data_IF_848586622167
#
_entry.id   IF_848586622167
#
_cell.length_a   1.000
_cell.length_b   1.000
_cell.length_c   1.000
_cell.angle_alpha   90.00
_cell.angle_beta   90.00
_cell.angle_gamma   90.00
#
_symmetry.space_group_name_H-M   'P 1'
#
loop_
_entity.id
_entity.type
_entity.pdbx_description
1 polymer ?
#
# COMPACT_ATOMS: atom_id res chain seq x y z
N UNK A 1 16.07 3.34 -9.73
CA UNK A 1 15.39 3.58 -8.84
C UNK A 1 14.75 2.39 -8.38
N UNK A 2 14.53 1.69 -6.62
CA UNK A 2 14.26 0.53 -6.62
C UNK A 2 12.95 1.04 -5.48
N UNK A 3 11.61 0.50 -6.26
CA UNK A 3 10.45 0.81 -5.90
C UNK A 3 10.29 -0.76 -5.03
N UNK A 4 9.10 -0.43 -4.01
CA UNK A 4 8.15 -0.93 -3.51
C UNK A 4 6.73 -0.42 -3.04
N UNK A 5 5.74 -1.21 -3.66
CA UNK A 5 4.53 -1.31 -3.82
C UNK A 5 4.24 -1.95 -2.65
N UNK A 6 3.50 -1.74 -1.43
CA UNK A 6 2.82 -2.22 -0.75
C UNK A 6 1.64 -2.24 0.09
N UNK A 7 1.15 -3.12 0.35
CA UNK A 7 -0.06 -3.55 1.21
C UNK A 7 -0.47 -4.41 2.64
N UNK A 8 -1.35 -4.24 3.37
CA UNK A 8 -1.15 -5.22 4.23
C UNK A 8 -3.18 -5.33 4.76
N UNK A 9 -2.88 -6.84 5.58
CA UNK A 9 -4.30 -7.35 5.66
C UNK A 9 -3.88 -7.83 7.12
N UNK A 10 -5.13 -7.38 8.35
CA UNK A 10 -5.27 -7.44 9.42
C UNK A 10 -6.05 -8.65 10.05
N UNK A 11 -5.48 -9.05 11.20
CA UNK A 11 -6.03 -9.78 12.27
C UNK A 11 -7.39 -9.72 12.69
N UNK A 12 -7.30 -8.54 12.69
CA UNK A 12 -8.67 -7.85 13.55
C UNK A 12 -9.35 -6.55 12.92
N UNK A 13 -10.63 -6.64 13.02
CA UNK A 13 -11.19 -5.24 12.98
C UNK A 13 -10.91 -3.53 13.49
N UNK A 14 -11.48 -3.07 13.43
CA UNK A 14 -11.11 -2.01 14.14
C UNK A 14 -12.44 -1.80 15.69
N UNK A 15 -13.30 -2.50 15.20
CA UNK A 15 -14.38 -2.90 16.21
C UNK A 15 -14.35 -3.74 17.59
N UNK A 16 -13.41 -4.16 17.13
CA UNK A 16 -13.17 -5.61 18.29
C UNK A 16 -11.98 -4.94 19.27
N UNK A 17 -10.90 -4.34 18.16
CA UNK A 17 -10.09 -3.63 19.48
C UNK A 17 -10.13 -2.58 20.60
N UNK A 18 -11.33 -2.17 20.22
CA UNK A 18 -11.79 -1.01 21.32
C UNK A 18 -11.07 0.22 21.25
N UNK A 19 -10.28 0.15 20.43
CA UNK A 19 -9.40 1.50 20.17
C UNK A 19 -9.45 2.17 18.69
N UNK A 20 -9.42 3.00 18.27
CA UNK A 20 -9.21 3.48 17.06
C UNK A 20 -7.09 3.47 16.76
N UNK A 21 -6.76 2.60 17.11
CA UNK A 21 -5.49 2.79 17.08
C UNK A 21 -4.79 0.98 16.01
N UNK A 22 -4.77 1.43 15.01
CA UNK A 22 -4.15 0.78 13.78
C UNK A 22 -2.92 -0.78 14.12
N UNK A 23 -1.95 -0.27 15.14
CA UNK A 23 -1.04 -1.01 16.13
C UNK A 23 -1.38 -2.12 16.86
N UNK A 24 -2.80 -2.01 17.38
CA UNK A 24 -3.59 -3.33 17.97
C UNK A 24 -4.26 -4.51 17.11
N UNK A 25 -4.48 -3.99 15.58
CA UNK A 25 -4.78 -4.96 14.66
C UNK A 25 -4.33 -6.32 14.52
N UNK A 26 -3.16 -5.96 14.84
CA UNK A 26 -2.15 -7.37 14.11
C UNK A 26 -2.18 -7.53 12.83
N UNK A 27 -1.08 -7.97 11.81
CA UNK A 27 -0.76 -8.31 10.69
C UNK A 27 -1.00 -9.45 10.35
N UNK A 28 -2.12 -10.15 9.37
CA UNK A 28 -2.64 -11.55 8.90
C UNK A 28 -1.42 -11.40 7.91
N UNK A 29 -1.14 -10.93 6.45
CA UNK A 29 -0.74 -11.00 5.78
C UNK A 29 -0.04 -9.52 5.09
N UNK A 30 1.52 -9.62 4.55
CA UNK A 30 1.57 -8.31 3.66
C UNK A 30 1.98 -8.63 2.08
N UNK A 31 1.61 -8.01 1.08
CA UNK A 31 2.21 -8.22 0.43
C UNK A 31 2.83 -7.06 0.10
N UNK A 32 4.03 -7.81 -1.03
CA UNK A 32 4.64 -6.78 -1.69
C UNK A 32 5.03 -6.68 -3.23
N UNK A 33 5.50 -5.64 -3.93
CA UNK A 33 6.19 -6.00 -5.34
C UNK A 33 6.93 -5.06 -5.12
N UNK A 34 8.12 -5.38 -5.38
CA UNK A 34 9.74 -5.13 -5.20
C UNK A 34 10.29 -5.16 -7.01
N UNK A 35 10.81 -3.62 -7.15
CA UNK A 35 11.19 -3.71 -8.54
C UNK A 35 12.25 -2.43 -9.00
N UNK A 36 12.79 -2.91 -9.47
CA UNK A 36 14.06 -1.78 -10.14
C UNK A 36 13.74 -0.98 -11.35
N UNK A 37 13.29 0.28 -11.10
CA UNK A 37 13.23 0.98 -12.49
C UNK A 37 14.22 1.56 -12.99
N UNK A 38 14.24 1.54 -14.46
CA UNK A 38 15.24 1.88 -15.34
C UNK A 38 14.32 3.00 -16.10
N UNK A 39 14.89 4.12 -16.75
CA UNK A 39 14.79 5.45 -17.00
C UNK A 39 13.59 4.66 -18.48
N UNK A 40 13.89 3.66 -18.86
CA UNK A 40 13.04 3.03 -20.30
C UNK A 40 11.96 2.07 -20.53
N UNK A 41 12.21 1.09 -18.68
CA UNK A 41 11.83 0.16 -18.61
C UNK A 41 10.96 -0.29 -17.58
N UNK A 42 9.55 -0.29 -17.52
CA UNK A 42 8.80 -0.59 -16.53
C UNK A 42 8.38 -1.90 -16.19
N UNK A 43 8.86 -2.66 -15.78
CA UNK A 43 9.26 -4.06 -15.42
C UNK A 43 7.80 -4.31 -14.83
N UNK A 44 7.26 -5.74 -14.59
CA UNK A 44 6.12 -5.88 -13.79
C UNK A 44 6.62 -6.06 -12.18
N UNK A 45 7.83 -5.82 -11.89
CA UNK A 45 8.26 -6.04 -10.59
C UNK A 45 8.15 -7.68 -10.26
N UNK A 46 8.75 -8.30 -9.19
CA UNK A 46 8.47 -9.40 -8.06
C UNK A 46 7.46 -9.05 -6.96
N UNK A 47 6.80 -9.80 -7.12
CA UNK A 47 5.60 -9.78 -5.86
C UNK A 47 6.04 -11.14 -4.66
N UNK A 48 6.03 -10.71 -3.62
CA UNK A 48 6.27 -11.20 -2.51
C UNK A 48 5.15 -11.30 -1.33
N UNK A 49 5.02 -11.94 -0.41
CA UNK A 49 3.94 -11.70 0.20
C UNK A 49 4.87 -12.52 1.64
N UNK A 50 4.12 -12.22 3.02
CA UNK A 50 4.51 -12.35 4.18
C UNK A 50 4.42 -12.51 5.85
N UNK A 51 3.29 -13.55 5.82
CA UNK A 51 2.14 -14.06 6.96
C UNK A 51 3.53 -12.78 8.14
N UNK A 52 2.34 -12.71 9.18
CA UNK A 52 2.64 -12.43 10.52
C UNK A 52 3.94 -12.62 11.11
N UNK A 53 4.63 -13.99 11.20
CA UNK A 53 5.75 -14.44 11.34
C UNK A 53 6.79 -14.53 10.65
N UNK A 54 6.74 -14.04 9.14
CA UNK A 54 7.69 -13.69 8.49
C UNK A 54 8.06 -11.73 8.35
N UNK A 55 7.17 -11.59 8.81
CA UNK A 55 7.38 -9.57 8.84
C UNK A 55 8.65 -9.36 9.08
N UNK A 56 9.47 -9.84 9.99
CA UNK A 56 11.30 -9.57 9.81
C UNK A 56 11.74 -9.34 8.62
N UNK A 57 11.31 -10.57 7.81
CA UNK A 57 11.96 -10.45 6.61
C UNK A 57 11.61 -8.97 5.24
N UNK A 58 10.89 -8.48 5.64
CA UNK A 58 10.24 -7.12 4.89
C UNK A 58 11.52 -6.11 5.40
N UNK A 59 11.86 -5.85 6.97
CA UNK A 59 12.92 -4.75 7.06
C UNK A 59 13.76 -4.34 5.74
N UNK A 60 14.92 -5.56 5.57
CA UNK A 60 15.79 -5.29 4.75
C UNK A 60 15.60 -4.71 3.09
N UNK A 61 14.53 -5.57 2.78
CA UNK A 61 13.29 -5.36 1.33
C UNK A 61 13.11 -3.09 1.59
N UNK A 62 12.44 -2.87 2.23
CA UNK A 62 11.89 -1.81 2.90
C UNK A 62 12.83 -0.82 3.09
N UNK A 63 14.32 -0.90 3.75
CA UNK A 63 15.32 -0.21 4.16
C UNK A 63 15.99 0.04 2.68
N UNK A 64 15.98 -0.62 2.05
CA UNK A 64 17.08 -0.26 0.82
C UNK A 64 15.83 0.04 -0.52
N UNK A 65 14.51 0.46 -0.06
CA UNK A 65 13.83 1.10 -1.22
C UNK A 65 13.97 2.59 -1.43
N UNK A 66 14.31 3.09 -2.91
CA UNK A 66 14.48 4.18 -3.01
C UNK A 66 13.08 5.13 -2.55
N UNK A 67 12.04 4.72 -2.55
CA UNK A 67 10.40 4.68 -2.62
C UNK A 67 10.05 3.57 -2.10
N UNK A 68 8.88 3.53 -1.04
CA UNK A 68 7.83 2.72 -0.87
C UNK A 68 6.69 3.66 -1.51
N UNK A 69 5.51 2.71 -1.99
CA UNK A 69 4.42 3.20 -2.69
C UNK A 69 3.09 2.62 -1.57
N UNK A 70 1.87 3.10 -1.60
CA UNK A 70 1.12 2.06 -1.00
C UNK A 70 -0.18 3.18 -1.16
N UNK A 71 -1.20 2.56 -0.65
CA UNK A 71 -2.48 2.97 -0.71
C UNK A 71 -3.32 3.27 0.64
N UNK A 72 -3.48 4.82 1.75
CA UNK A 72 -3.47 5.29 2.49
C UNK A 72 -2.20 4.34 3.59
N UNK A 73 -1.31 4.02 3.03
CA UNK A 73 0.20 3.79 3.56
C UNK A 73 0.20 4.17 4.69
N UNK A 74 0.23 5.46 4.95
CA UNK A 74 0.84 6.67 5.80
C UNK A 74 -0.35 6.43 7.07
N UNK A 75 -1.63 6.27 6.88
CA UNK A 75 -2.58 6.15 7.54
C UNK A 75 -3.10 4.99 8.17
N UNK A 76 -2.68 3.94 7.52
CA UNK A 76 -3.19 2.16 7.90
C UNK A 76 -1.87 1.57 7.61
N UNK A 77 -1.22 1.05 7.08
CA UNK A 77 0.38 -0.22 6.98
C UNK A 77 1.01 -0.05 7.98
N UNK A 78 1.83 1.60 7.55
CA UNK A 78 2.90 1.57 8.27
C UNK A 78 2.43 1.90 10.11
N UNK A 79 1.11 2.35 10.59
CA UNK A 79 1.06 2.52 11.75
C UNK A 79 0.82 1.26 12.22
N UNK A 80 0.05 -0.08 11.49
CA UNK A 80 -0.07 -1.34 12.02
C UNK A 80 1.49 -1.99 11.88
N UNK A 81 2.20 -1.76 11.23
CA UNK A 81 3.64 -2.69 10.83
C UNK A 81 4.82 -2.06 12.39
N UNK A 82 4.68 -0.60 12.26
CA UNK A 82 4.94 -0.32 13.25
C UNK A 82 5.13 -0.92 14.93
N UNK A 83 4.09 -1.78 15.10
CA UNK A 83 4.20 -2.57 16.06
C UNK A 83 5.12 -3.66 16.34
N UNK A 84 5.70 -3.76 14.62
CA UNK A 84 6.38 -5.12 14.65
C UNK A 84 7.87 -4.92 14.11
N UNK A 85 8.34 -3.39 13.94
CA UNK A 85 9.65 -2.61 13.55
C UNK A 85 10.31 -2.02 14.76
N UNK A 86 11.26 -2.27 14.93
CA UNK A 86 12.02 -1.39 15.86
C UNK A 86 12.73 0.40 15.70
N UNK A 87 12.49 0.36 14.49
CA UNK A 87 13.03 1.34 13.80
C UNK A 87 11.62 2.47 13.66
N UNK A 88 11.73 3.59 12.95
CA UNK A 88 10.74 4.50 12.79
C UNK A 88 10.25 4.31 11.24
N UNK A 89 8.75 3.79 11.13
CA UNK A 89 8.46 3.73 9.92
C UNK A 89 8.27 5.23 9.54
N UNK A 90 8.57 6.34 9.69
CA UNK A 90 8.05 7.70 9.27
C UNK A 90 9.41 8.14 8.92
N UNK A 91 10.51 7.22 8.77
CA UNK A 91 11.96 7.75 8.07
C UNK A 91 11.55 7.08 6.43
N UNK A 92 10.82 6.46 6.07
CA UNK A 92 11.05 5.95 5.24
C UNK A 92 10.31 6.96 3.90
N UNK A 93 11.03 7.13 2.59
CA UNK A 93 10.43 8.07 1.53
C UNK A 93 9.22 6.67 0.87
N UNK A 94 8.02 7.72 1.47
CA UNK A 94 7.03 7.30 0.67
C UNK A 94 5.85 7.87 -0.28
N UNK A 95 4.98 7.42 -0.76
CA UNK A 95 4.41 7.87 -1.99
C UNK A 95 2.63 7.35 -1.34
N UNK A 96 1.87 7.87 -0.94
CA UNK A 96 0.77 7.63 -0.39
C UNK A 96 -0.03 8.31 -1.63
N UNK A 97 -0.82 7.21 -2.10
CA UNK A 97 -1.80 7.65 -3.63
C UNK A 97 -2.88 7.94 -2.97
N UNK A 98 -3.11 7.94 -1.90
CA UNK A 98 -5.02 8.57 -1.26
C UNK A 98 -4.75 9.77 -0.85
N UNK A 99 -3.41 10.48 -0.36
CA UNK A 99 -3.07 11.98 0.05
C UNK A 99 -2.85 12.32 -0.96
N UNK A 100 -2.01 11.89 -2.06
CA UNK A 100 -1.85 12.95 -3.48
C UNK A 100 -3.57 12.49 -3.90
N UNK A 101 -4.35 12.15 -4.17
CA UNK A 101 -5.77 12.00 -4.48
C UNK A 101 -6.66 12.64 -3.67
N UNK A 102 -6.18 12.75 -2.33
CA UNK A 102 -7.14 13.68 -1.15
C UNK A 102 -6.72 15.13 -1.68
N UNK A 103 -5.15 15.58 -1.64
CA UNK A 103 -4.98 16.54 -2.16
C UNK A 103 -6.16 17.67 -2.94
N UNK A 104 -6.22 17.15 -4.19
CA UNK A 104 -6.56 17.47 -5.31
C UNK A 104 -8.16 16.88 -5.43
N UNK A 105 -8.72 16.11 -4.68
CA UNK A 105 -10.34 15.51 -4.57
C UNK A 105 -10.93 16.30 -3.33
N UNK A 106 -10.44 17.22 -2.37
CA UNK A 106 -10.34 17.50 -1.24
C UNK A 106 -11.28 16.35 -0.19
N UNK A 107 -11.36 15.17 -0.57
CA UNK A 107 -11.88 13.98 0.18
C UNK A 107 -11.25 12.54 -0.27
N UNK A 108 -11.55 11.64 0.35
CA UNK A 108 -10.95 10.57 0.39
C UNK A 108 -11.72 9.48 -0.55
N UNK A 109 -11.34 8.88 -1.26
CA UNK A 109 -11.57 7.94 -2.39
C UNK A 109 -11.15 6.94 -2.35
N UNK A 110 -11.63 6.05 -2.97
CA UNK A 110 -11.25 4.44 -2.71
C UNK A 110 -10.54 3.89 -3.63
N UNK A 111 -9.65 2.81 -3.47
CA UNK A 111 -8.81 2.29 -4.44
C UNK A 111 -10.04 1.74 -5.38
N UNK A 112 -10.26 0.92 -5.09
CA UNK A 112 -11.66 0.26 -6.09
C UNK A 112 -12.10 1.44 -6.80
N UNK A 113 -12.56 2.42 -6.28
CA UNK A 113 -13.12 3.47 -7.38
C UNK A 113 -12.34 4.10 -8.35
N UNK A 114 -11.23 4.37 -7.88
CA UNK A 114 -10.21 4.60 -8.99
C UNK A 114 -9.46 3.38 -10.13
N UNK A 115 -9.19 2.54 -9.22
CA UNK A 115 -9.15 1.36 -10.07
C UNK A 115 -9.96 1.36 -11.32
N UNK A 116 -11.26 1.29 -10.92
CA UNK A 116 -12.58 1.25 -11.92
C UNK A 116 -12.26 1.98 -13.03
N UNK A 117 -12.17 3.28 -12.32
CA UNK A 117 -12.59 4.30 -13.75
C UNK A 117 -11.30 4.64 -14.40
N UNK A 118 -10.22 4.39 -14.05
CA UNK A 118 -8.55 4.60 -14.71
C UNK A 118 -8.36 3.66 -15.37
N UNK A 119 -8.66 2.33 -14.68
CA UNK A 119 -7.85 1.20 -15.33
C UNK A 119 -8.91 0.24 -16.10
N UNK A 120 -10.33 0.12 -15.37
CA UNK A 120 -11.42 -0.02 -16.65
C UNK A 120 -11.43 -1.58 -15.66
N UNK A 121 -10.63 -1.61 -14.29
CA UNK A 121 -10.68 -3.06 -13.55
C UNK A 121 -11.10 -2.55 -12.19
N UNK A 122 -11.85 -3.49 -11.75
CA UNK A 122 -12.73 -3.98 -10.47
C UNK A 122 -12.56 -4.96 -9.13
N UNK A 123 -11.91 -4.36 -7.83
CA UNK A 123 -11.65 -5.57 -7.20
C UNK A 123 -12.27 -6.97 -7.45
N UNK A 124 -12.07 -8.07 -6.80
CA UNK A 124 -13.02 -9.24 -6.93
C UNK A 124 -13.65 -9.22 -5.67
N UNK A 125 -12.99 -8.36 -4.65
CA UNK A 125 -13.46 -8.57 -3.46
C UNK A 125 -13.69 -7.30 -2.60
N UNK A 126 -13.86 -6.91 -1.50
CA UNK A 126 -13.46 -6.54 -0.11
C UNK A 126 -12.68 -6.54 0.87
N UNK A 127 -12.57 -5.76 1.64
CA UNK A 127 -11.47 -5.52 2.83
C UNK A 127 -11.98 -6.26 4.09
N UNK A 128 -13.37 -6.53 3.87
CA UNK A 128 -14.32 -6.91 4.82
C UNK A 128 -14.13 -9.34 4.80
N UNK A 129 -13.84 -9.00 3.23
CA UNK A 129 -13.07 -10.76 2.91
C UNK A 129 -12.10 -11.22 3.66
N UNK A 130 -10.96 -10.33 3.40
CA UNK A 130 -9.95 -10.77 4.04
C UNK A 130 -9.78 -11.25 5.25
N UNK A 131 -10.21 -10.18 6.40
CA UNK A 131 -10.62 -10.81 7.58
C UNK A 131 -11.68 -11.94 8.14
N UNK A 132 -12.65 -11.96 7.37
CA UNK A 132 -12.90 -13.84 7.00
C UNK A 132 -12.15 -14.50 6.67
N UNK A 133 -11.74 -14.60 5.19
CA UNK A 133 -10.52 -15.52 5.26
C UNK A 133 -9.49 -15.82 6.26
N UNK A 134 -8.90 -14.93 6.72
CA UNK A 134 -8.30 -15.02 8.25
C UNK A 134 -8.87 -15.84 9.14
N UNK A 135 -10.25 -15.03 9.61
CA UNK A 135 -10.92 -15.74 10.47
C UNK A 135 -11.60 -17.25 10.08
N UNK A 136 -11.51 -17.79 8.86
CA UNK A 136 -11.58 -19.49 8.45
C UNK A 136 -10.49 -19.86 7.68
N UNK A 137 -8.39 -19.44 8.50
CA UNK A 137 -7.99 -20.61 7.91
C UNK A 137 -7.99 -20.33 6.43
N UNK A 138 -8.52 -19.64 5.74
CA UNK A 138 -8.65 -19.63 4.15
C UNK A 138 -7.23 -18.77 4.01
N UNK A 139 -6.09 -19.33 4.39
CA UNK A 139 -4.70 -18.34 3.79
C UNK A 139 -4.62 -18.33 2.46
N UNK A 140 -4.35 -19.13 2.05
CA UNK A 140 -4.21 -19.32 0.32
C UNK A 140 -5.50 -17.59 -0.38
N UNK A 141 -6.42 -17.38 -0.56
CA UNK A 141 -7.41 -16.92 -0.54
C UNK A 141 -6.88 -15.42 0.04
N UNK A 142 -6.44 -15.37 1.03
CA UNK A 142 -6.17 -14.42 1.59
C UNK A 142 -4.97 -13.36 1.34
N UNK A 143 -3.88 -14.15 1.12
CA UNK A 143 -2.76 -14.23 0.10
C UNK A 143 -3.13 -13.63 -0.96
N UNK A 144 -3.90 -14.39 -1.99
CA UNK A 144 -4.41 -13.95 -3.63
C UNK A 144 -5.07 -12.69 -2.81
N UNK A 145 -5.66 -12.26 -2.23
CA UNK A 145 -6.91 -11.12 -2.06
C UNK A 145 -6.00 -9.93 -2.04
N UNK A 146 -4.63 -9.81 -0.89
CA UNK A 146 -3.78 -8.63 -0.91
C UNK A 146 -2.71 -8.76 -1.94
N UNK A 147 -2.40 -9.72 -2.69
CA UNK A 147 -1.28 -9.47 -3.75
C UNK A 147 -2.02 -9.00 -4.75
N UNK A 148 -3.45 -9.03 -4.85
CA UNK A 148 -4.36 -8.39 -6.45
C UNK A 148 -4.26 -7.29 -5.70
N UNK A 149 -4.26 -6.89 -4.69
CA UNK A 149 -4.83 -5.04 -4.12
C UNK A 149 -3.20 -4.35 -4.16
N UNK A 150 -2.06 -5.35 -4.21
CA UNK A 150 -0.45 -4.73 -4.46
C UNK A 150 -0.72 -4.52 -6.05
N UNK A 151 -1.15 -5.44 -7.06
CA UNK A 151 -0.73 -5.15 -7.95
C UNK A 151 -1.66 -4.23 -8.97
N UNK A 152 -3.28 -3.95 -8.27
CA UNK A 152 -4.21 -2.94 -8.98
C UNK A 152 -3.55 -1.37 -8.03
N UNK A 153 -2.93 -1.41 -6.64
CA UNK A 153 -2.38 -0.29 -6.40
C UNK A 153 -0.99 0.02 -7.61
N UNK A 154 0.05 -0.71 -8.13
CA UNK A 154 1.22 -0.83 -8.96
C UNK A 154 0.51 -0.35 -10.23
N UNK A 155 -0.40 -1.05 -10.39
CA UNK A 155 -1.16 -0.07 -11.79
C UNK A 155 -1.55 1.16 -11.97
N UNK A 156 -2.28 1.51 -10.69
CA UNK A 156 -2.96 2.72 -11.12
C UNK A 156 -1.55 3.70 -10.82
N UNK A 157 -0.85 3.18 -9.72
CA UNK A 157 0.50 4.63 -9.73
C UNK A 157 1.02 4.42 -11.28
N UNK A 158 1.63 3.09 -12.08
CA UNK A 158 2.17 3.27 -13.21
C UNK A 158 1.12 4.27 -13.97
N UNK A 159 -0.34 3.78 -13.86
CA UNK A 159 -1.14 5.11 -14.76
C UNK A 159 -0.87 6.57 -14.52
N UNK A 160 -1.09 6.57 -12.96
CA UNK A 160 -0.66 8.45 -12.59
C UNK A 160 0.67 9.03 -13.16
N UNK A 161 1.87 8.16 -13.11
CA UNK A 161 3.03 8.45 -13.20
C UNK A 161 3.26 9.07 -14.78
N UNK A 162 2.73 7.83 -15.76
CA UNK A 162 2.57 8.25 -17.56
C UNK A 162 1.44 9.29 -17.56
N UNK A 163 0.00 9.37 -17.07
CA UNK A 163 -0.82 10.42 -17.40
C UNK A 163 -0.88 11.83 -16.66
N UNK A 164 -0.35 11.66 -15.61
CA UNK A 164 -0.37 12.60 -14.46
C UNK A 164 -1.78 13.53 -14.20
N UNK A 165 -2.80 11.97 -13.89
CA UNK A 165 -4.27 12.23 -13.88
C UNK A 165 -4.56 10.50 -13.07
N UNK A 166 -5.81 10.56 -12.50
CA UNK A 166 -6.45 9.64 -11.95
C UNK A 166 -8.09 9.81 -11.90
N UNK A 167 -8.83 8.68 -12.34
CA UNK A 167 -10.26 9.29 -12.57
C UNK A 167 -10.97 8.23 -11.56
N UNK A 168 -11.95 8.71 -10.99
CA UNK A 168 -12.99 7.99 -10.23
C UNK A 168 -14.79 8.98 -10.46
N UNK A 169 -15.88 8.15 -9.85
CA UNK A 169 -16.72 8.83 -9.82
C UNK A 169 -17.19 9.82 -8.78
N UNK A 170 -17.38 11.02 -8.97
CA UNK A 170 -17.58 11.77 -7.62
C UNK A 170 -19.19 11.30 -7.15
N UNK A 171 -19.95 12.31 -5.82
CA UNK A 171 -21.04 11.69 -5.72
C UNK A 171 -22.22 12.55 -6.06
N UNK A 172 -22.36 12.45 -7.68
CA UNK A 172 -23.53 12.74 -8.75
C UNK A 172 -23.28 11.72 -9.69
N UNK A 173 -22.14 10.43 -9.36
CA UNK A 173 -22.22 9.75 -10.48
C UNK A 173 -21.59 10.03 -11.44
N UNK A 174 -20.97 10.89 -11.72
CA UNK A 174 -19.81 11.36 -12.88
C UNK A 174 -18.48 11.20 -12.92
N UNK A 175 -18.08 10.80 -13.82
CA UNK A 175 -16.36 10.61 -13.98
C UNK A 175 -15.90 11.42 -14.24
N UNK A 176 -14.61 12.06 -12.90
CA UNK A 176 -14.20 13.03 -12.92
C UNK A 176 -12.41 12.73 -12.77
N UNK A 177 -11.58 13.41 -13.69
CA UNK A 177 -10.01 13.28 -13.91
C UNK A 177 -9.98 14.20 -12.50
N UNK A 178 -8.77 14.00 -11.65
CA UNK A 178 -7.54 14.65 -10.72
C UNK A 178 -6.23 14.86 -11.54
N UNK A 179 -5.55 15.86 -11.45
CA UNK A 179 -4.46 15.35 -11.57
C UNK A 179 -3.65 14.99 -10.20
N UNK A 180 -2.45 14.39 -10.27
CA UNK A 180 -2.10 13.72 -9.67
C UNK A 180 -0.17 13.89 -9.94
N UNK A 181 0.22 14.27 -8.93
CA UNK A 181 2.34 13.93 -9.18
C UNK A 181 2.83 13.23 -8.02
N UNK A 182 3.35 12.29 -8.98
CA UNK A 182 4.00 10.95 -8.51
C UNK A 182 5.81 11.43 -8.42
N UNK A 183 5.99 12.48 -8.89
CA UNK A 183 7.72 12.97 -8.78
C UNK A 183 8.39 12.78 -7.56
N UNK A 184 7.59 13.14 -6.31
CA UNK A 184 8.06 13.42 -5.13
C UNK A 184 7.18 12.51 -4.26
N UNK A 185 8.36 12.33 -3.23
CA UNK A 185 7.30 11.24 -1.82
C UNK A 185 7.19 12.44 -0.83
N UNK A 186 5.74 12.26 -0.50
CA UNK A 186 4.71 12.48 0.00
C UNK A 186 5.51 13.03 1.76
N UNK A 187 6.78 11.86 2.11
CA UNK A 187 7.70 12.28 2.98
C UNK A 187 9.18 12.85 2.33
N UNK A 188 9.54 13.75 3.02
CA UNK A 188 11.27 14.39 2.90
C UNK A 188 12.06 13.25 3.83
N UNK A 189 11.74 12.21 3.59
CA UNK A 189 12.59 11.19 4.65
C UNK A 189 13.89 11.30 4.30
N UNK A 190 14.61 11.44 4.95
CA UNK A 190 16.49 12.36 5.42
C UNK A 190 16.39 11.03 6.32
N UNK A 191 16.45 9.56 5.29
CA UNK A 191 17.74 8.34 5.67
C UNK A 191 18.65 8.91 6.63
N UNK A 192 18.48 8.44 7.97
CA UNK A 192 19.49 8.56 8.38
C UNK A 192 19.82 6.84 8.85
N UNK A 193 20.95 6.14 8.35
CA UNK A 193 20.64 4.87 8.34
C UNK A 193 21.28 4.51 9.44
N UNK A 194 20.46 3.95 10.64
CA UNK A 194 20.44 3.18 11.35
C UNK A 194 20.67 1.42 11.20
N UNK A 195 22.06 1.19 11.10
CA UNK A 195 22.33 -0.23 10.76
C UNK A 195 21.76 -1.07 12.14
N UNK A 196 20.48 -1.71 12.24
CA UNK A 196 20.45 -2.64 13.37
C UNK A 196 21.69 -3.81 12.85
N UNK A 197 21.95 -3.52 13.70
CA UNK A 197 23.23 -4.89 13.83
C UNK A 197 22.35 -5.85 14.84
N UNK A 198 22.18 -7.14 13.77
CA UNK A 198 21.48 -8.41 14.79
C UNK A 198 22.31 -8.79 15.78
N UNK A 199 21.80 -9.39 17.38
CA UNK A 199 22.57 -10.00 18.21
C UNK A 199 21.68 -11.55 18.24
#
# INVERSE_FOLDING_TARGET
MYEVILDLETQRAFSESGKYDPRTLGVSYVGICRRQMAAQDRNAGEVLGFFENEVVELWPILEQADRIIGFNILGFDFPVLSAYYHGDVSSFRTLDILEEVKKQAGHRVSLNAIAKETLGRQKSGSGLDALTYYEQGKLDELAKYCLDDVRITRDVYDYGLAHKELKFLNKWNRVISVPVDFSNPSTDGKMKVQMTLGV
#
